data_IF_715869490554
#
_entry.id   IF_715869490554
#
_cell.length_a   1.000
_cell.length_b   1.000
_cell.length_c   1.000
_cell.angle_alpha   90.00
_cell.angle_beta   90.00
_cell.angle_gamma   90.00
#
_symmetry.space_group_name_H-M   'P 1'
#
loop_
_entity.id
_entity.type
_entity.pdbx_description
1 polymer ?
#
# COMPACT_ATOMS: atom_id res chain seq x y z
N UNK A 1 3.73 14.24 -7.85
CA UNK A 1 3.50 14.23 -6.30
C UNK A 1 3.18 13.04 -5.90
N UNK A 2 4.62 12.51 -4.85
CA UNK A 2 4.09 11.38 -4.06
C UNK A 2 2.94 10.92 -3.35
N UNK A 3 2.78 10.32 -3.15
CA UNK A 3 1.71 9.26 -3.04
C UNK A 3 2.14 8.38 -1.91
N UNK A 4 2.19 8.54 -0.51
CA UNK A 4 2.72 7.43 0.52
C UNK A 4 1.57 7.48 1.66
N UNK A 5 0.90 6.47 2.40
CA UNK A 5 0.53 5.79 3.80
C UNK A 5 1.29 4.94 4.48
N UNK A 6 1.99 5.85 5.85
CA UNK A 6 3.30 5.05 6.15
C UNK A 6 2.99 3.52 7.02
N UNK A 7 1.63 3.46 7.01
CA UNK A 7 1.01 2.22 7.62
C UNK A 7 1.70 2.05 9.05
N UNK A 8 2.35 1.14 9.78
CA UNK A 8 2.68 0.70 11.03
C UNK A 8 3.68 1.34 11.42
N UNK A 9 4.48 2.22 10.73
CA UNK A 9 5.77 3.08 10.56
C UNK A 9 5.17 4.11 11.03
N UNK A 10 3.59 5.26 10.94
CA UNK A 10 2.86 6.16 11.42
C UNK A 10 3.40 5.81 12.84
N UNK A 11 3.81 7.49 13.31
CA UNK A 11 4.39 7.76 14.27
C UNK A 11 2.87 8.91 15.43
N UNK A 12 1.84 7.63 15.42
CA UNK A 12 0.06 8.28 15.48
C UNK A 12 -0.45 6.66 16.08
N UNK A 13 -1.38 7.04 17.69
CA UNK A 13 -1.56 5.75 18.29
C UNK A 13 -2.84 5.16 17.55
N UNK A 14 -3.20 6.19 16.29
CA UNK A 14 -4.33 4.99 15.91
C UNK A 14 -3.79 4.70 14.23
N UNK A 15 -2.39 4.69 14.26
CA UNK A 15 -1.71 3.92 13.22
C UNK A 15 -2.71 2.40 12.29
N UNK A 16 -2.59 2.19 11.20
CA UNK A 16 -3.68 1.48 10.30
C UNK A 16 -2.42 0.46 9.94
N UNK A 17 -2.67 -0.93 9.48
CA UNK A 17 -2.08 -1.91 8.73
C UNK A 17 -2.77 -3.14 8.33
N UNK A 18 -2.12 -3.52 7.12
CA UNK A 18 -3.04 -5.12 6.97
C UNK A 18 -3.15 -5.85 8.07
N UNK A 19 -1.98 -6.33 9.18
CA UNK A 19 -2.31 -7.04 10.30
C UNK A 19 -1.77 -5.95 11.63
N UNK A 20 -1.86 -6.32 12.77
CA UNK A 20 -1.83 -5.52 13.68
C UNK A 20 -0.68 -5.75 14.71
N UNK A 21 0.49 -6.12 13.63
CA UNK A 21 1.86 -6.80 13.41
C UNK A 21 3.36 -5.39 13.81
N UNK A 22 3.40 -4.87 15.00
CA UNK A 22 3.95 -3.62 15.51
C UNK A 22 5.32 -3.32 14.79
N UNK A 23 5.64 -2.37 14.56
CA UNK A 23 7.39 -1.83 13.97
C UNK A 23 8.21 -1.70 14.72
N UNK A 24 8.97 -2.32 14.52
CA UNK A 24 10.48 -2.08 15.94
C UNK A 24 10.83 -0.20 16.10
N UNK A 25 10.52 -0.22 14.55
CA UNK A 25 10.80 1.53 14.82
C UNK A 25 9.69 2.47 15.54
N UNK A 26 8.06 2.20 15.74
CA UNK A 26 7.28 3.20 15.69
C UNK A 26 6.61 2.15 17.48
N UNK A 27 6.89 3.10 18.45
CA UNK A 27 6.24 2.85 20.14
C UNK A 27 4.69 1.97 19.92
N UNK A 28 3.81 2.47 18.66
CA UNK A 28 2.47 2.22 18.33
C UNK A 28 2.09 0.94 17.73
N UNK A 29 1.03 0.34 18.22
CA UNK A 29 0.69 -0.88 17.72
C UNK A 29 -0.18 -0.60 16.51
N UNK A 30 -0.02 -0.66 15.66
CA UNK A 30 -1.34 -0.98 14.36
C UNK A 30 -2.11 -1.26 14.40
N UNK A 31 -3.37 -0.87 14.59
CA UNK A 31 -5.14 -1.73 13.89
C UNK A 31 -4.79 -2.51 13.19
N UNK A 32 -5.48 -3.56 12.81
CA UNK A 32 -5.77 -4.71 11.76
C UNK A 32 -6.92 -3.56 11.02
N UNK A 33 -6.83 -3.27 9.66
CA UNK A 33 -7.60 -2.93 8.33
C UNK A 33 -8.77 -4.13 8.70
N UNK A 34 -9.64 -3.47 8.57
CA UNK A 34 -11.28 -4.28 8.04
C UNK A 34 -11.12 -4.54 6.35
N UNK A 35 -11.77 -5.21 5.54
CA UNK A 35 -11.73 -5.82 4.43
C UNK A 35 -12.57 -4.20 3.43
N UNK A 36 -13.70 -4.02 4.57
CA UNK A 36 -14.31 -2.24 4.22
C UNK A 36 -12.84 -1.15 4.30
N UNK A 37 -12.30 -0.89 5.18
CA UNK A 37 -11.29 -0.01 5.43
C UNK A 37 -9.86 -0.10 4.36
N UNK A 38 -10.14 -1.68 3.88
CA UNK A 38 -8.80 -1.52 2.73
C UNK A 38 -9.68 -1.49 1.42
N UNK A 39 -10.90 -1.70 0.88
CA UNK A 39 -11.54 -1.01 -0.03
C UNK A 39 -11.30 1.31 -0.11
N UNK A 40 -11.83 1.45 1.58
CA UNK A 40 -11.20 3.16 1.21
C UNK A 40 -10.18 3.43 0.96
N UNK A 41 -9.11 2.39 1.48
CA UNK A 41 -7.90 3.49 1.84
C UNK A 41 -7.46 2.88 -0.01
N UNK A 42 -8.03 2.45 -0.78
CA UNK A 42 -7.75 2.28 -2.38
C UNK A 42 -8.36 3.22 -2.96
N UNK A 43 -9.50 3.88 -2.41
CA UNK A 43 -10.22 5.03 -3.11
C UNK A 43 -9.82 6.06 -2.55
N UNK A 44 -9.03 6.17 -1.75
CA UNK A 44 -8.70 7.52 -0.93
C UNK A 44 -7.15 7.60 -1.98
N UNK A 45 -6.34 6.48 -2.35
CA UNK A 45 -5.27 6.91 -3.17
C UNK A 45 -5.59 7.31 -4.62
N UNK A 46 -6.71 6.55 -5.62
CA UNK A 46 -7.32 7.28 -6.56
C UNK A 46 -7.98 8.46 -6.39
N UNK A 47 -8.50 8.99 -5.45
CA UNK A 47 -9.00 10.55 -5.40
C UNK A 47 -7.37 11.49 -4.69
N UNK A 48 -6.85 10.85 -4.10
CA UNK A 48 -5.15 11.95 -3.63
C UNK A 48 -4.75 11.97 -5.36
N UNK A 49 -4.49 10.76 -6.34
CA UNK A 49 -4.12 11.49 -7.57
C UNK A 49 -4.97 11.85 -8.64
N UNK A 50 -6.17 12.13 -8.53
CA UNK A 50 -7.21 13.20 -8.93
C UNK A 50 -7.07 14.13 -8.41
N UNK A 51 -6.54 14.62 -7.21
CA UNK A 51 -6.60 16.21 -6.55
C UNK A 51 -4.79 16.48 -7.39
N UNK A 52 -4.08 15.91 -7.20
CA UNK A 52 -3.13 16.21 -7.54
C UNK A 52 -3.14 16.60 -9.32
N UNK A 53 -3.99 15.78 -10.01
CA UNK A 53 -4.55 16.32 -11.31
C UNK A 53 -5.02 17.45 -11.36
N UNK A 54 -5.70 17.55 -10.81
CA UNK A 54 -6.53 19.06 -10.49
C UNK A 54 -5.73 20.06 -9.94
N UNK A 55 -4.70 20.16 -8.96
CA UNK A 55 -3.52 21.08 -8.98
C UNK A 55 -2.58 21.49 -9.82
N UNK A 56 -2.85 20.40 -11.06
CA UNK A 56 -1.76 21.05 -12.26
C UNK A 56 -0.57 20.12 -11.93
N UNK A 57 -0.39 19.12 -11.23
CA UNK A 57 1.01 18.15 -11.24
C UNK A 57 0.91 17.28 -13.10
N UNK A 58 1.92 17.04 -13.39
CA UNK A 58 1.81 16.13 -14.23
C UNK A 58 2.30 14.77 -14.13
N UNK A 59 2.03 14.47 -13.01
CA UNK A 59 1.96 12.68 -12.37
C UNK A 59 2.09 12.25 -10.86
N UNK A 60 1.61 11.70 -10.67
CA UNK A 60 1.84 10.88 -9.18
C UNK A 60 2.81 9.44 -9.31
N UNK A 61 3.52 9.44 -8.29
CA UNK A 61 4.17 8.19 -7.46
C UNK A 61 3.50 7.91 -6.67
N UNK A 62 2.55 6.56 -6.80
CA UNK A 62 2.42 5.52 -5.78
C UNK A 62 3.96 4.69 -5.34
N UNK A 63 3.79 4.68 -3.78
CA UNK A 63 4.93 4.83 -3.14
C UNK A 63 4.45 3.27 -3.02
N UNK A 64 5.09 1.70 -3.43
CA UNK A 64 5.17 1.24 -3.82
C UNK A 64 6.26 0.00 -2.73
N UNK A 65 6.98 0.49 -2.21
CA UNK A 65 8.54 0.56 -1.75
C UNK A 65 8.69 0.76 0.12
N UNK A 66 9.64 0.67 0.08
CA UNK A 66 10.13 0.93 1.63
C UNK A 66 9.55 0.67 3.09
N UNK A 67 8.73 -0.71 2.67
CA UNK A 67 7.99 -0.81 4.00
C UNK A 67 6.78 -0.32 4.69
N UNK A 68 6.02 0.58 3.80
CA UNK A 68 5.01 1.60 3.96
C UNK A 68 3.78 0.42 3.56
N UNK A 69 2.76 0.98 3.85
CA UNK A 69 1.23 0.18 4.13
C UNK A 69 1.59 -0.81 2.95
N UNK A 70 1.73 -0.32 1.12
CA UNK A 70 2.01 -1.70 0.51
C UNK A 70 2.84 -2.23 0.25
N UNK A 71 3.78 -1.88 0.96
CA UNK A 71 5.13 -3.45 0.78
C UNK A 71 4.51 -3.97 1.86
N UNK A 72 3.52 -3.60 2.61
CA UNK A 72 3.42 -4.32 4.26
C UNK A 72 2.02 -5.02 3.37
N UNK A 73 1.27 -4.96 2.83
CA UNK A 73 0.22 -6.00 2.08
C UNK A 73 1.18 -6.78 1.33
N UNK A 74 2.11 -6.72 0.84
CA UNK A 74 2.84 -7.76 -0.22
C UNK A 74 3.81 -8.53 0.61
N UNK A 75 4.18 -8.04 1.47
CA UNK A 75 4.60 -9.39 2.36
C UNK A 75 3.85 -10.06 3.50
N UNK A 76 4.27 -11.25 2.96
CA UNK A 76 3.76 -12.15 4.16
C UNK A 76 3.94 -12.37 5.55
N UNK A 77 5.23 -11.44 5.96
CA UNK A 77 5.74 -11.24 7.49
C UNK A 77 4.78 -10.08 8.08
N UNK A 78 3.94 -9.16 7.66
CA UNK A 78 3.77 -7.87 7.57
C UNK A 78 2.03 -7.94 7.31
N UNK A 79 1.74 -8.92 6.48
CA UNK A 79 0.27 -9.22 6.29
C UNK A 79 0.28 -11.05 6.56
N UNK A 80 -0.20 -10.88 8.03
CA UNK A 80 -0.96 -12.44 8.54
C UNK A 80 -2.74 -12.88 7.88
N UNK A 81 -3.01 -11.58 7.46
CA UNK A 81 -4.89 -11.63 6.91
C UNK A 81 -5.01 -13.06 6.53
N UNK A 82 -5.95 -13.69 6.77
CA UNK A 82 -6.62 -14.82 5.95
C UNK A 82 -8.09 -14.72 5.03
N UNK A 83 -8.13 -13.71 4.59
CA UNK A 83 -9.24 -12.84 3.49
C UNK A 83 -8.60 -12.28 2.45
N UNK A 84 -9.68 -11.81 1.10
CA UNK A 84 -9.12 -11.87 -0.44
C UNK A 84 -7.98 -10.84 -0.11
N UNK A 85 -7.17 -10.63 0.97
CA UNK A 85 -6.14 -9.13 0.73
C UNK A 85 -5.07 -10.00 1.25
N UNK A 86 -4.80 -11.09 1.72
CA UNK A 86 -3.67 -11.99 2.44
C UNK A 86 -3.49 -13.38 1.90
N UNK A 87 -2.37 -13.72 2.69
CA UNK A 87 -2.23 -15.78 2.35
C UNK A 87 -1.28 -15.76 1.22
N UNK A 88 -1.77 -15.58 0.04
CA UNK A 88 -1.17 -16.14 -1.22
C UNK A 88 -0.38 -15.14 -1.73
N UNK A 89 -0.06 -14.98 -2.61
CA UNK A 89 0.49 -14.19 -3.49
C UNK A 89 -0.40 -13.13 -4.16
N UNK A 90 -0.95 -14.07 -4.92
CA UNK A 90 -2.09 -12.91 -5.69
C UNK A 90 -3.43 -12.09 -5.02
N UNK A 91 -3.40 -13.01 -3.30
CA UNK A 91 -3.99 -12.17 -2.77
C UNK A 91 -3.41 -11.17 -2.04
N UNK A 92 -2.61 -11.03 -1.41
CA UNK A 92 -1.56 -9.58 -0.81
C UNK A 92 -1.03 -8.48 -1.86
N UNK A 93 -0.81 -9.40 -3.50
CA UNK A 93 -0.57 -8.55 -4.47
C UNK A 93 -1.82 -7.53 -5.11
N UNK A 94 -3.61 -7.85 -4.46
CA UNK A 94 -4.37 -7.75 -4.90
C UNK A 94 -4.05 -6.27 -4.55
N UNK A 95 -4.18 -5.22 -3.42
CA UNK A 95 -4.26 -4.50 -2.78
C UNK A 95 -3.52 -3.29 -3.39
N UNK A 96 -1.85 -3.59 -3.54
CA UNK A 96 -1.63 -2.96 -5.05
C UNK A 96 -2.19 -2.35 -6.41
N UNK A 97 -2.38 -3.81 -6.70
CA UNK A 97 -2.98 -3.36 -7.79
C UNK A 97 -4.27 -2.91 -8.39
N UNK A 98 -5.02 -2.89 -7.25
CA UNK A 98 -6.52 -2.75 -7.35
C UNK A 98 -6.28 -0.56 -7.13
N UNK A 99 -5.09 -0.20 -6.46
CA UNK A 99 -4.70 0.64 -5.89
C UNK A 99 -4.44 1.20 -7.82
N UNK A 100 -3.42 0.79 -7.95
CA UNK A 100 -2.83 1.11 -9.47
C UNK A 100 -4.13 1.39 -10.70
N UNK A 101 -4.82 0.33 -10.81
CA UNK A 101 -5.79 0.27 -11.68
C UNK A 101 -6.76 0.99 -11.16
N UNK A 102 -7.42 1.48 -10.05
CA UNK A 102 -8.27 2.47 -9.63
C UNK A 102 -7.66 3.95 -10.14
N UNK A 103 -6.36 4.17 -9.75
CA UNK A 103 -5.81 5.47 -10.11
C UNK A 103 -5.78 5.85 -11.37
N UNK A 104 -5.43 4.57 -12.36
CA UNK A 104 -5.54 4.53 -13.95
C UNK A 104 -6.99 5.13 -14.45
N UNK A 105 -8.03 4.47 -13.66
CA UNK A 105 -9.18 4.66 -14.53
C UNK A 105 -9.94 5.99 -14.34
N UNK A 106 -9.45 7.17 -12.72
CA UNK A 106 -9.53 8.07 -12.42
C UNK A 106 -9.07 9.46 -13.20
N UNK A 107 -7.25 8.86 -13.78
CA UNK A 107 -6.35 9.91 -14.70
C UNK A 107 -7.00 9.79 -15.89
N UNK A 108 -7.37 8.53 -16.63
CA UNK A 108 -7.04 8.56 -17.75
C UNK A 108 -5.75 8.45 -18.10
N UNK A 109 -5.40 8.12 -19.60
CA UNK A 109 -4.10 7.40 -20.01
C UNK A 109 -2.72 8.61 -20.05
N UNK A 110 -3.01 9.57 -20.44
CA UNK A 110 -2.01 10.71 -20.51
C UNK A 110 -1.56 11.24 -19.51
N UNK A 111 -1.64 11.07 -17.84
CA UNK A 111 -1.61 11.47 -17.02
C UNK A 111 -0.07 10.56 -16.14
N UNK A 112 1.14 10.82 -15.64
CA UNK A 112 2.05 9.99 -15.82
C UNK A 112 1.86 8.97 -14.04
N UNK A 113 1.95 8.06 -13.89
CA UNK A 113 2.07 7.20 -12.86
C UNK A 113 2.74 6.13 -13.05
N UNK A 114 3.94 6.49 -11.62
CA UNK A 114 4.85 5.68 -11.17
C UNK A 114 4.57 4.61 -10.16
N UNK A 115 5.36 3.77 -9.93
CA UNK A 115 5.24 3.28 -9.08
C UNK A 115 6.44 2.39 -8.77
N UNK A 116 6.93 3.05 -7.88
CA UNK A 116 8.63 2.10 -7.17
C UNK A 116 8.39 0.73 -6.58
N UNK A 117 8.92 -0.14 -6.73
CA UNK A 117 8.64 -1.53 -5.97
C UNK A 117 9.64 -1.70 -5.23
N UNK A 118 9.62 -2.50 -3.67
CA UNK A 118 10.88 -3.04 -3.08
C UNK A 118 10.58 -4.48 -3.91
N UNK A 119 10.89 -4.92 -4.82
CA UNK A 119 10.82 -6.34 -5.56
C UNK A 119 11.82 -7.21 -5.13
N UNK A 120 12.30 -7.38 -3.31
CA UNK A 120 12.55 -8.15 -2.25
C UNK A 120 12.64 -7.99 -1.39
N UNK A 121 12.23 -8.76 -0.42
CA UNK A 121 12.35 -8.50 0.60
C UNK A 121 13.71 -9.66 1.46
N UNK A 122 14.64 -8.86 2.27
CA UNK A 122 16.22 -9.95 2.44
C UNK A 122 15.36 -10.16 4.07
N UNK A 123 14.53 -10.80 4.12
CA UNK A 123 14.02 -11.62 5.35
C UNK A 123 13.28 -12.40 5.31
N UNK A 124 13.06 -13.37 6.54
CA UNK A 124 12.22 -14.53 5.96
C UNK A 124 10.64 -14.27 6.27
N UNK A 125 10.33 -14.79 5.57
CA UNK A 125 9.15 -14.30 4.77
C UNK A 125 8.30 -12.84 4.58
N UNK A 126 9.22 -12.60 3.68
CA UNK A 126 9.64 -11.65 2.93
C UNK A 126 8.98 -11.86 1.62
N UNK A 127 9.32 -10.56 0.42
CA UNK A 127 8.64 -10.74 -0.90
C UNK A 127 10.10 -11.60 -1.55
N UNK A 128 10.04 -12.85 -2.12
CA UNK A 128 11.44 -13.52 -2.93
C UNK A 128 11.46 -12.91 -4.26
N UNK A 129 12.80 -13.06 -4.86
CA UNK A 129 12.46 -13.04 -6.30
C UNK A 129 11.51 -13.81 -7.30
N UNK A 130 11.08 -14.57 -6.78
CA UNK A 130 10.42 -15.77 -7.82
C UNK A 130 8.36 -15.35 -7.49
N UNK A 131 8.23 -14.58 -6.70
CA UNK A 131 7.31 -13.63 -6.35
C UNK A 131 7.06 -12.35 -6.93
#
# INVERSE_FOLDING_TARGET
MQILHAGRYAYHPLCVAPSAVKSPISPFKPRALSGFAVRRTIAAYARCAALAQRAGYDGVEIMGSEGYLITEFTSARTNTRTDRWGGSFENRMRFPLEIVRRTREALGRDFLLTFPLSALDLIDGGLTGDE
#
